data_IF_560752757904
#
_entry.id   IF_560752757904
#
_cell.length_a   1.000
_cell.length_b   1.000
_cell.length_c   1.000
_cell.angle_alpha   90.00
_cell.angle_beta   90.00
_cell.angle_gamma   90.00
#
_symmetry.space_group_name_H-M   'P 1'
#
loop_
_entity.id
_entity.type
_entity.pdbx_description
1 polymer ?
#
# COMPACT_ATOMS: atom_id res chain seq x y z
N UNK A 1 2.21 -23.91 -15.39
CA UNK A 1 3.68 -25.16 -14.88
C UNK A 1 3.75 -25.22 -16.17
N UNK A 2 5.20 -25.47 -16.95
CA UNK A 2 4.62 -26.32 -17.99
C UNK A 2 4.87 -27.95 -17.57
N UNK A 3 4.12 -29.25 -18.71
CA UNK A 3 4.23 -30.37 -18.59
C UNK A 3 5.74 -30.87 -17.42
N UNK A 4 5.08 -31.87 -16.65
CA UNK A 4 6.27 -32.67 -16.01
C UNK A 4 6.59 -32.91 -16.57
N UNK A 5 8.32 -33.45 -17.02
CA UNK A 5 8.77 -34.08 -17.66
C UNK A 5 9.47 -32.99 -18.45
N UNK A 6 8.62 -31.97 -19.39
CA UNK A 6 9.48 -31.25 -20.09
C UNK A 6 10.79 -30.66 -19.60
N UNK A 7 11.85 -29.93 -20.01
CA UNK A 7 12.96 -29.52 -19.71
C UNK A 7 13.14 -28.36 -18.92
N UNK A 8 12.26 -27.58 -19.13
CA UNK A 8 11.60 -26.68 -18.27
C UNK A 8 11.34 -26.41 -16.89
N UNK A 9 10.46 -27.73 -16.66
CA UNK A 9 9.90 -28.14 -15.52
C UNK A 9 10.69 -28.35 -14.10
N UNK A 10 12.45 -28.66 -14.46
CA UNK A 10 13.23 -28.68 -13.04
C UNK A 10 13.21 -27.06 -12.92
N UNK A 11 13.58 -26.73 -13.54
CA UNK A 11 13.87 -25.20 -14.17
C UNK A 11 12.97 -24.04 -13.21
N UNK A 12 11.59 -24.29 -13.83
CA UNK A 12 10.38 -23.13 -13.02
C UNK A 12 9.98 -23.72 -11.72
N UNK A 13 10.22 -24.97 -11.08
CA UNK A 13 10.44 -25.22 -10.14
C UNK A 13 11.65 -24.95 -9.39
N UNK A 14 12.76 -24.87 -9.53
CA UNK A 14 13.61 -24.21 -9.10
C UNK A 14 13.59 -23.14 -8.10
N UNK A 15 13.50 -22.21 -9.62
CA UNK A 15 13.20 -20.74 -9.35
C UNK A 15 12.21 -20.32 -8.45
N UNK A 16 10.88 -20.79 -8.40
CA UNK A 16 9.90 -21.00 -7.72
C UNK A 16 9.61 -20.68 -6.47
N UNK A 17 10.46 -22.18 -5.71
CA UNK A 17 11.05 -22.84 -4.71
C UNK A 17 12.05 -21.48 -3.91
N UNK A 18 12.44 -21.51 -4.82
CA UNK A 18 14.40 -20.52 -4.27
C UNK A 18 12.95 -18.64 -4.10
N UNK A 19 12.45 -18.08 -4.96
CA UNK A 19 11.78 -17.12 -5.01
C UNK A 19 10.85 -16.94 -3.38
N UNK A 20 10.03 -18.41 -3.56
CA UNK A 20 8.96 -18.58 -2.52
C UNK A 20 9.52 -18.72 -1.03
N UNK A 21 10.40 -19.07 -1.29
CA UNK A 21 11.68 -19.64 0.33
C UNK A 21 12.04 -17.75 1.15
N UNK A 22 11.95 -16.63 0.00
CA UNK A 22 12.71 -15.58 0.55
C UNK A 22 11.37 -15.14 1.52
N UNK A 23 12.09 -14.24 3.07
CA UNK A 23 11.26 -14.64 4.12
C UNK A 23 10.66 -12.56 3.48
N UNK A 24 9.52 -12.32 3.12
CA UNK A 24 8.65 -11.21 2.73
C UNK A 24 8.46 -10.55 3.60
N UNK A 25 7.65 -11.19 4.97
CA UNK A 25 7.40 -11.01 6.14
C UNK A 25 8.58 -10.35 6.74
N UNK A 26 9.44 -10.55 7.39
CA UNK A 26 10.95 -10.49 7.71
C UNK A 26 11.15 -9.05 7.15
N UNK A 27 11.53 -9.32 5.79
CA UNK A 27 12.19 -7.60 4.87
C UNK A 27 11.16 -6.60 5.17
N UNK A 28 9.39 -7.09 4.98
CA UNK A 28 8.51 -6.30 5.30
C UNK A 28 8.70 -5.26 6.59
N UNK A 29 8.76 -5.93 7.95
CA UNK A 29 8.59 -5.43 9.55
C UNK A 29 10.14 -4.85 9.45
N UNK A 30 11.17 -5.61 9.05
CA UNK A 30 12.69 -4.64 9.49
C UNK A 30 12.71 -3.68 8.51
N UNK A 31 12.07 -3.13 7.32
CA UNK A 31 12.31 -2.41 6.73
C UNK A 31 11.53 -1.32 7.29
N UNK A 32 10.29 -1.62 7.76
CA UNK A 32 9.35 -1.02 8.59
C UNK A 32 10.05 -0.42 10.05
N UNK A 33 10.62 -0.77 10.38
CA UNK A 33 10.98 -0.73 11.71
C UNK A 33 12.81 0.00 11.70
N UNK A 34 13.71 -0.29 10.66
CA UNK A 34 14.83 0.23 10.26
C UNK A 34 15.14 0.74 8.96
N UNK A 35 14.53 1.73 8.76
CA UNK A 35 14.00 2.63 7.62
C UNK A 35 15.59 3.16 6.65
N UNK A 36 16.36 3.13 7.92
CA UNK A 36 17.90 3.21 7.52
C UNK A 36 18.41 2.54 6.82
N UNK A 37 18.16 1.52 5.60
CA UNK A 37 18.49 0.41 5.22
C UNK A 37 17.54 0.22 4.09
N UNK A 38 16.34 1.38 3.70
CA UNK A 38 15.94 1.75 2.37
C UNK A 38 16.63 2.62 1.78
N UNK A 39 15.88 2.92 0.90
CA UNK A 39 15.94 4.12 0.09
C UNK A 39 15.16 4.41 -0.72
N UNK A 40 13.97 5.29 -1.27
CA UNK A 40 13.34 5.77 -2.14
C UNK A 40 11.77 4.63 -1.81
N UNK A 41 12.05 4.02 -0.28
CA UNK A 41 10.51 3.67 -0.25
C UNK A 41 9.17 4.14 -0.25
N UNK A 42 8.24 3.48 -0.66
CA UNK A 42 7.06 4.21 -1.16
C UNK A 42 5.99 3.76 0.32
N UNK A 43 6.25 3.12 1.05
CA UNK A 43 5.69 2.94 2.60
C UNK A 43 5.60 4.58 2.74
N UNK A 44 4.07 4.80 3.47
CA UNK A 44 3.97 6.25 3.80
C UNK A 44 4.38 6.17 5.21
N UNK A 45 5.05 7.69 5.43
CA UNK A 45 5.25 7.89 6.98
C UNK A 45 4.19 7.50 8.34
N UNK A 46 2.97 7.67 7.84
CA UNK A 46 1.69 7.23 8.90
C UNK A 46 1.59 5.92 8.61
N UNK A 47 2.10 4.96 7.62
CA UNK A 47 2.15 3.81 8.11
C UNK A 47 2.82 3.17 8.88
N UNK A 48 3.93 3.68 8.60
CA UNK A 48 5.18 3.00 9.64
C UNK A 48 4.83 3.53 11.24
N UNK A 49 4.06 4.48 11.29
CA UNK A 49 4.21 5.01 12.62
C UNK A 49 3.21 4.08 13.32
N UNK A 50 2.13 3.91 12.78
CA UNK A 50 0.80 3.34 13.09
C UNK A 50 1.66 1.29 13.23
N UNK A 51 2.05 1.19 12.27
CA UNK A 51 2.39 -0.33 12.00
C UNK A 51 3.31 -0.62 13.62
N UNK A 52 4.23 0.46 13.66
CA UNK A 52 5.00 0.35 15.42
C UNK A 52 4.37 0.68 16.61
N UNK A 53 2.92 1.33 16.50
CA UNK A 53 2.18 1.54 17.82
C UNK A 53 1.31 0.14 17.43
N UNK A 54 0.77 -0.30 16.40
CA UNK A 54 -0.04 -1.54 16.00
C UNK A 54 0.90 -2.93 17.14
N UNK A 55 2.18 -3.04 16.31
CA UNK A 55 3.24 -4.02 17.47
C UNK A 55 3.36 -3.60 18.61
N UNK A 56 3.38 -2.33 19.06
CA UNK A 56 3.39 -2.29 20.96
C UNK A 56 2.16 -2.39 21.60
N UNK A 57 1.46 -2.26 21.02
CA UNK A 57 -0.46 -2.38 21.58
C UNK A 57 -1.41 -3.66 21.18
N UNK A 58 -0.42 -4.70 20.16
CA UNK A 58 -1.51 -5.85 19.92
C UNK A 58 -1.26 -6.67 20.74
N UNK A 59 -0.02 -6.39 21.88
CA UNK A 59 -0.03 -7.63 23.02
C UNK A 59 -1.19 -7.28 24.15
N UNK A 60 -1.28 -6.27 23.71
CA UNK A 60 -2.47 -5.57 25.26
C UNK A 60 -3.78 -6.18 24.74
N UNK A 61 -3.84 -5.71 23.63
CA UNK A 61 -5.52 -6.03 22.93
C UNK A 61 -5.43 -7.99 23.00
N UNK A 62 -4.57 -8.35 22.95
CA UNK A 62 -4.47 -10.41 22.60
C UNK A 62 -4.74 -10.42 23.94
N UNK A 63 -3.99 -10.22 24.95
CA UNK A 63 -4.47 -10.17 26.30
C UNK A 63 -5.87 -9.85 26.57
N UNK A 64 -6.07 -8.78 26.28
CA UNK A 64 -7.66 -8.34 26.65
C UNK A 64 -8.65 -9.57 25.90
N UNK A 65 -7.83 -9.83 24.77
CA UNK A 65 -9.14 -10.91 23.81
C UNK A 65 -8.95 -12.17 24.59
N UNK A 66 -7.84 -12.72 25.29
CA UNK A 66 -7.82 -14.12 26.12
C UNK A 66 -8.81 -14.04 27.44
N UNK A 67 -8.83 -12.56 27.91
CA UNK A 67 -9.91 -12.59 29.11
C UNK A 67 -11.21 -12.58 28.33
N UNK A 68 -11.56 -11.79 27.64
CA UNK A 68 -12.85 -11.80 27.00
C UNK A 68 -13.29 -13.31 26.40
N UNK A 69 -12.49 -13.59 26.00
CA UNK A 69 -13.17 -14.87 25.27
C UNK A 69 -12.44 -16.15 25.94
N UNK A 70 -12.61 -16.65 26.86
CA UNK A 70 -12.36 -17.63 27.64
C UNK A 70 -11.69 -19.18 26.78
N UNK A 71 -12.82 -19.71 25.94
CA UNK A 71 -12.74 -20.71 24.99
C UNK A 71 -11.63 -20.34 24.16
N UNK A 72 -11.17 -19.55 23.87
CA UNK A 72 -9.70 -19.29 22.87
C UNK A 72 -8.89 -18.92 23.37
N UNK A 73 -8.94 -18.58 24.83
CA UNK A 73 -7.70 -18.05 25.72
C UNK A 73 -6.25 -18.38 25.52
N UNK A 74 -6.59 -20.31 25.17
CA UNK A 74 -4.91 -20.57 24.54
C UNK A 74 -4.44 -20.21 23.09
N UNK A 75 -5.55 -20.18 22.13
CA UNK A 75 -5.34 -19.56 20.84
C UNK A 75 -4.52 -18.18 20.94
N UNK A 76 -5.00 -17.29 21.69
CA UNK A 76 -4.93 -15.81 21.73
C UNK A 76 -3.78 -15.81 22.30
N UNK A 77 -2.67 -16.46 23.25
CA UNK A 77 -1.66 -16.55 24.63
C UNK A 77 -0.56 -17.56 23.38
N UNK A 78 -1.34 -18.26 22.47
CA UNK A 78 -0.14 -18.99 21.23
C UNK A 78 0.10 -17.53 20.48
N UNK A 79 -1.00 -16.89 20.09
CA UNK A 79 -0.88 -15.91 18.92
C UNK A 79 -0.13 -15.00 19.37
N UNK A 80 0.12 -13.91 20.98
CA UNK A 80 0.80 -13.57 21.60
C UNK A 80 2.36 -14.08 21.61
N UNK A 81 2.57 -14.81 22.04
CA UNK A 81 3.85 -15.89 22.09
C UNK A 81 4.47 -15.62 20.56
N UNK A 82 4.06 -16.07 19.64
CA UNK A 82 4.32 -16.06 18.41
C UNK A 82 4.78 -14.37 17.87
N UNK A 83 3.88 -13.54 17.94
CA UNK A 83 3.94 -12.29 17.72
C UNK A 83 5.28 -11.84 18.36
N UNK A 84 5.30 -12.33 19.81
CA UNK A 84 6.56 -11.43 20.40
C UNK A 84 7.83 -12.06 20.00
N UNK A 85 7.96 -13.21 19.14
CA UNK A 85 9.22 -13.75 18.90
C UNK A 85 9.43 -13.58 17.69
N UNK A 86 8.53 -13.45 16.63
CA UNK A 86 8.61 -12.85 15.81
C UNK A 86 9.39 -11.20 15.44
N UNK A 87 8.27 -10.35 16.48
CA UNK A 87 8.69 -9.15 16.60
C UNK A 87 10.34 -8.77 17.13
N UNK A 88 10.93 -9.86 17.94
CA UNK A 88 11.89 -10.05 18.27
C UNK A 88 13.05 -10.16 17.64
N UNK A 89 12.83 -11.01 16.53
CA UNK A 89 13.70 -11.61 15.19
C UNK A 89 14.05 -10.25 14.77
N UNK A 90 12.70 -9.94 14.30
CA UNK A 90 12.54 -8.65 12.82
C UNK A 90 12.66 -7.19 13.38
N UNK A 91 13.71 -6.89 14.93
CA UNK A 91 14.27 -5.68 15.14
C UNK A 91 15.88 -5.78 15.49
N UNK A 92 16.31 -7.33 15.18
CA UNK A 92 17.59 -7.83 15.73
C UNK A 92 18.14 -6.89 14.13
N UNK A 93 18.63 -5.97 14.38
CA UNK A 93 19.38 -5.58 12.76
C UNK A 93 20.76 -6.55 11.78
N UNK A 94 20.97 -7.06 13.31
CA UNK A 94 22.10 -7.88 12.73
C UNK A 94 21.75 -9.22 12.10
N UNK A 95 20.49 -10.07 12.36
CA UNK A 95 19.87 -10.89 11.63
C UNK A 95 19.09 -10.52 10.05
N UNK A 96 18.68 -9.10 10.48
CA UNK A 96 17.63 -8.57 9.08
C UNK A 96 19.10 -8.21 8.22
N UNK A 97 20.26 -7.38 8.79
CA UNK A 97 21.25 -7.58 7.47
C UNK A 97 21.91 -8.97 7.06
N UNK A 98 21.49 -10.15 7.50
CA UNK A 98 21.76 -11.77 7.19
C UNK A 98 21.12 -11.92 6.24
N UNK A 99 19.46 -11.77 6.56
CA UNK A 99 19.08 -12.48 5.69
C UNK A 99 18.88 -11.47 4.21
N UNK A 100 19.20 -10.16 4.25
CA UNK A 100 19.13 -8.79 3.41
C UNK A 100 20.78 -9.73 2.64
N UNK A 101 21.40 -10.05 3.06
CA UNK A 101 22.74 -10.67 2.40
C UNK A 101 22.34 -11.89 1.71
N UNK A 102 21.27 -12.86 1.88
CA UNK A 102 20.98 -14.00 1.41
C UNK A 102 20.31 -13.86 0.06
N UNK A 103 19.34 -12.54 0.86
CA UNK A 103 19.02 -12.11 -0.30
C UNK A 103 18.90 -11.53 -1.67
N UNK A 104 20.60 -11.22 -1.40
CA UNK A 104 21.26 -10.59 -2.45
C UNK A 104 21.68 -11.71 -3.33
N UNK A 105 21.77 -12.81 -2.62
CA UNK A 105 22.85 -14.22 -3.61
C UNK A 105 21.18 -14.44 -4.44
N UNK A 106 20.34 -15.02 -4.16
CA UNK A 106 18.76 -15.29 -4.34
C UNK A 106 19.46 -14.41 -6.16
N UNK A 107 18.98 -13.08 -5.97
CA UNK A 107 19.15 -12.07 -7.02
C UNK A 107 20.48 -12.51 -7.94
N UNK A 108 21.63 -12.67 -7.33
CA UNK A 108 23.09 -12.76 -7.92
C UNK A 108 22.44 -13.91 -8.60
N UNK A 109 21.61 -15.59 -8.21
CA UNK A 109 21.88 -16.32 -8.88
C UNK A 109 20.28 -16.40 -10.43
N UNK A 110 19.65 -15.66 -9.86
CA UNK A 110 18.48 -15.03 -11.02
C UNK A 110 19.13 -13.78 -12.27
N UNK A 111 20.44 -12.93 -11.37
CA UNK A 111 20.99 -12.10 -12.61
C UNK A 111 21.91 -13.12 -13.74
N UNK A 112 22.66 -14.15 -13.17
CA UNK A 112 23.20 -14.78 -13.72
C UNK A 112 22.44 -15.82 -15.05
N UNK A 113 21.36 -16.40 -14.45
CA UNK A 113 20.28 -16.91 -15.22
C UNK A 113 19.77 -15.96 -16.33
N UNK A 114 18.99 -14.61 -15.88
CA UNK A 114 19.20 -13.57 -17.12
C UNK A 114 19.82 -13.75 -18.18
N UNK A 115 21.24 -13.37 -17.56
CA UNK A 115 22.37 -12.76 -18.73
C UNK A 115 22.25 -14.35 -19.41
N UNK A 116 22.63 -15.55 -18.65
CA UNK A 116 22.79 -16.63 -19.69
C UNK A 116 21.34 -16.78 -20.90
N UNK A 117 20.56 -16.86 -20.37
CA UNK A 117 19.46 -16.71 -21.68
C UNK A 117 18.91 -15.47 -22.45
N UNK A 118 19.97 -14.28 -22.37
CA UNK A 118 20.28 -13.45 -23.38
C UNK A 118 21.50 -13.81 -24.20
N UNK A 119 22.16 -14.20 -23.52
CA UNK A 119 23.68 -14.93 -24.37
C UNK A 119 23.13 -15.75 -25.43
N UNK A 120 22.28 -17.27 -24.64
CA UNK A 120 21.66 -18.15 -25.83
C UNK A 120 20.59 -18.06 -26.20
N UNK A 121 19.65 -16.77 -26.34
CA UNK A 121 18.86 -16.04 -27.53
C UNK A 121 19.49 -15.24 -28.31
N UNK A 122 19.44 -15.65 -30.00
CA UNK A 122 19.63 -15.13 -30.72
C UNK A 122 18.88 -13.55 -31.04
N UNK A 123 19.92 -12.33 -31.50
CA UNK A 123 19.60 -11.32 -31.38
C UNK A 123 17.61 -10.60 -32.15
N UNK A 124 18.09 -11.82 -32.82
CA UNK A 124 16.88 -11.25 -33.79
C UNK A 124 15.27 -12.10 -33.01
N UNK A 125 15.51 -12.92 -31.89
CA UNK A 125 14.46 -13.71 -31.40
C UNK A 125 13.77 -12.68 -30.11
N UNK A 126 12.65 -12.97 -29.91
CA UNK A 126 11.97 -12.13 -28.70
C UNK A 126 12.72 -12.70 -27.02
N UNK A 127 13.46 -11.44 -26.75
CA UNK A 127 13.55 -11.63 -25.32
C UNK A 127 13.11 -12.63 -24.37
N UNK A 128 14.00 -13.76 -23.96
CA UNK A 128 13.12 -15.16 -23.11
C UNK A 128 12.80 -14.57 -22.01
N UNK A 129 11.90 -15.31 -21.29
CA UNK A 129 11.58 -15.22 -19.55
C UNK A 129 12.59 -15.81 -18.71
N UNK A 130 12.51 -16.05 -17.49
CA UNK A 130 13.77 -16.59 -16.43
C UNK A 130 14.00 -17.77 -17.13
N UNK A 131 12.90 -18.65 -17.24
CA UNK A 131 13.26 -19.70 -17.39
C UNK A 131 13.04 -20.53 -19.32
N UNK A 132 12.58 -19.70 -20.06
CA UNK A 132 12.19 -19.93 -21.19
C UNK A 132 11.64 -18.81 -21.56
N UNK A 133 11.12 -18.92 -23.01
CA UNK A 133 9.99 -18.04 -23.67
C UNK A 133 8.72 -18.06 -24.18
N UNK A 134 8.38 -18.53 -23.07
CA UNK A 134 6.82 -18.01 -22.19
C UNK A 134 7.14 -17.73 -20.64
N UNK A 135 6.38 -17.14 -20.32
CA UNK A 135 5.56 -16.83 -18.69
C UNK A 135 5.59 -18.02 -18.30
N UNK A 136 6.45 -18.08 -16.98
CA UNK A 136 5.96 -19.16 -16.20
C UNK A 136 5.44 -18.86 -14.77
N UNK A 137 5.21 -19.97 -14.01
CA UNK A 137 5.17 -19.26 -12.45
C UNK A 137 6.07 -18.90 -11.61
N UNK A 138 7.68 -19.20 -12.11
CA UNK A 138 8.78 -18.54 -11.77
C UNK A 138 8.71 -17.05 -11.81
N UNK A 139 8.60 -16.84 -13.31
CA UNK A 139 8.60 -15.26 -13.46
C UNK A 139 6.82 -14.47 -12.96
N UNK A 140 5.92 -15.50 -12.24
CA UNK A 140 5.14 -15.02 -11.36
C UNK A 140 5.61 -14.35 -9.94
N UNK A 141 6.44 -15.25 -9.47
CA UNK A 141 7.16 -14.97 -8.10
C UNK A 141 8.00 -14.04 -8.33
N UNK A 142 8.89 -14.23 -9.42
CA UNK A 142 9.82 -13.05 -9.96
C UNK A 142 9.17 -11.51 -9.15
N UNK A 143 8.23 -11.32 -10.42
CA UNK A 143 8.02 -10.51 -10.72
C UNK A 143 7.04 -9.95 -8.97
N UNK A 144 6.70 -10.83 -9.10
CA UNK A 144 5.61 -9.79 -7.38
C UNK A 144 7.36 -9.39 -6.27
N UNK A 145 7.75 -10.94 -5.83
CA UNK A 145 9.24 -10.13 -5.40
C UNK A 145 9.55 -8.93 -5.78
N UNK A 146 9.87 -8.69 -6.73
CA UNK A 146 10.81 -7.38 -7.54
C UNK A 146 9.97 -5.90 -7.09
N UNK A 147 8.57 -6.04 -7.78
CA UNK A 147 7.96 -5.42 -6.85
C UNK A 147 7.92 -5.17 -5.57
N UNK A 148 7.48 -6.18 -4.54
CA UNK A 148 7.30 -5.77 -3.37
C UNK A 148 8.84 -5.53 -2.76
N UNK A 149 9.76 -5.60 -3.18
CA UNK A 149 11.16 -5.23 -3.05
C UNK A 149 11.46 -3.64 -3.43
N UNK A 150 10.89 -3.20 -4.27
CA UNK A 150 10.82 -2.17 -5.03
C UNK A 150 9.73 -1.33 -3.96
N UNK A 151 8.83 -1.86 -3.78
CA UNK A 151 7.80 -0.76 -2.42
C UNK A 151 9.02 -0.64 -1.16
N UNK A 152 9.31 -1.81 -0.64
CA UNK A 152 10.25 -1.76 -0.09
C UNK A 152 11.40 -1.01 0.29
N UNK A 153 11.47 -0.12 -0.95
CA UNK A 153 12.85 0.67 -1.04
C UNK A 153 14.19 -0.21 -1.24
N UNK A 154 13.81 -1.38 -1.51
CA UNK A 154 15.10 -2.06 -1.55
C UNK A 154 15.65 -1.57 -2.76
N UNK A 155 14.98 -1.85 -4.09
CA UNK A 155 15.34 -1.62 -5.67
C UNK A 155 16.32 -1.10 -5.90
N UNK A 156 17.44 0.53 -5.68
CA UNK A 156 18.02 1.17 -5.57
C UNK A 156 19.16 0.36 -5.24
N UNK A 157 19.62 -0.49 -4.06
CA UNK A 157 20.81 -0.85 -3.22
C UNK A 157 21.04 -2.83 -4.66
N UNK A 158 19.63 -3.35 -5.08
CA UNK A 158 19.90 -4.12 -5.15
C UNK A 158 19.67 -4.57 -7.11
N UNK A 159 19.31 -3.32 -7.57
CA UNK A 159 19.36 -3.63 -9.19
C UNK A 159 19.36 -2.10 -9.85
N UNK A 160 19.99 -1.90 -10.57
CA UNK A 160 19.82 -0.41 -11.26
C UNK A 160 20.98 0.37 -11.01
N UNK A 161 21.45 1.70 -11.44
CA UNK A 161 22.51 2.52 -11.67
C UNK A 161 24.15 1.35 -12.18
N UNK A 162 23.55 0.36 -12.64
CA UNK A 162 24.87 -0.44 -13.44
C UNK A 162 24.55 -1.82 -12.44
N UNK A 163 23.85 -1.98 -11.24
CA UNK A 163 24.09 -3.54 -10.62
C UNK A 163 22.87 -4.33 -11.02
N UNK A 164 22.92 -5.52 -11.19
CA UNK A 164 22.35 -6.62 -12.53
C UNK A 164 21.54 -5.83 -13.30
N UNK A 165 22.30 -5.75 -14.57
CA UNK A 165 21.33 -4.88 -15.46
C UNK A 165 20.64 -6.01 -16.39
N UNK A 166 20.84 -6.92 -16.09
CA UNK A 166 19.36 -8.27 -16.65
C UNK A 166 18.09 -7.85 -15.71
N UNK A 167 18.07 -8.10 -14.58
CA UNK A 167 17.04 -8.49 -13.48
C UNK A 167 16.35 -6.60 -13.54
N UNK A 168 17.23 -5.84 -13.99
CA UNK A 168 16.24 -4.18 -14.02
C UNK A 168 15.37 -4.09 -15.40
N UNK A 169 15.93 -4.60 -16.39
CA UNK A 169 15.59 -4.66 -18.00
C UNK A 169 14.38 -5.33 -17.72
N UNK A 170 14.55 -6.76 -16.61
CA UNK A 170 13.14 -8.12 -16.90
C UNK A 170 12.19 -6.96 -16.34
N UNK A 171 12.86 -6.56 -14.86
CA UNK A 171 11.96 -5.87 -14.12
C UNK A 171 10.71 -4.52 -14.70
N UNK A 172 11.61 -3.96 -15.63
CA UNK A 172 10.86 -2.79 -16.63
C UNK A 172 10.29 -3.44 -17.91
N UNK A 173 10.40 -4.64 -18.28
CA UNK A 173 9.59 -5.58 -19.07
C UNK A 173 8.27 -6.45 -18.12
N UNK A 174 8.39 -6.71 -17.00
CA UNK A 174 7.35 -6.97 -16.29
C UNK A 174 6.03 -5.56 -16.09
N UNK A 175 6.90 -4.47 -15.48
CA UNK A 175 6.23 -3.10 -15.39
C UNK A 175 4.68 -2.58 -16.71
N UNK A 176 5.53 -3.19 -17.97
CA UNK A 176 4.75 -2.84 -19.08
C UNK A 176 3.24 -3.75 -19.64
N UNK A 177 3.78 -5.35 -18.88
CA UNK A 177 2.54 -6.33 -19.03
C UNK A 177 1.18 -5.79 -18.51
N UNK A 178 0.29 -5.79 -19.50
CA UNK A 178 -1.34 -5.59 -18.63
C UNK A 178 -1.66 -6.26 -17.44
N UNK A 179 -1.59 -8.02 -17.60
CA UNK A 179 -2.29 -8.44 -16.37
C UNK A 179 -1.65 -7.95 -15.14
N UNK A 180 0.09 -7.64 -15.10
CA UNK A 180 0.96 -6.97 -14.35
C UNK A 180 0.02 -5.76 -13.78
N UNK A 181 0.33 -4.78 -14.58
CA UNK A 181 -0.12 -3.15 -14.27
C UNK A 181 -1.86 -3.27 -13.77
N UNK A 182 -2.64 -4.10 -14.00
CA UNK A 182 -3.74 -4.47 -13.76
C UNK A 182 -4.36 -4.69 -11.92
N UNK A 183 -3.06 -5.59 -11.60
CA UNK A 183 -3.57 -5.48 -10.45
C UNK A 183 -2.02 -4.38 -9.32
N UNK A 184 -1.24 -4.50 -10.01
CA UNK A 184 -0.39 -4.06 -9.19
C UNK A 184 -0.06 -2.62 -9.68
N UNK A 185 -0.31 -2.01 -10.69
CA UNK A 185 0.08 -0.34 -11.34
C UNK A 185 -0.69 0.18 -10.48
N UNK A 186 -2.02 0.12 -9.26
CA UNK A 186 -2.59 0.96 -8.70
C UNK A 186 -2.35 0.57 -7.15
N UNK A 187 -1.13 0.00 -6.83
CA UNK A 187 -0.79 -0.33 -5.63
C UNK A 187 0.10 0.94 -5.46
N UNK A 188 1.00 0.84 -6.21
CA UNK A 188 2.43 2.26 -6.43
C UNK A 188 1.60 3.37 -5.63
N UNK A 189 -0.14 3.27 -5.79
CA UNK A 189 -0.70 4.74 -5.74
C UNK A 189 -1.24 4.80 -4.38
N UNK A 190 -0.25 4.55 -2.89
CA UNK A 190 -0.63 4.59 -1.92
C UNK A 190 -2.14 5.61 -1.57
N UNK A 191 -1.91 6.66 -1.58
CA UNK A 191 -2.68 7.37 -1.34
C UNK A 191 -4.34 7.07 -2.04
N UNK A 192 -4.39 6.47 -3.49
CA UNK A 192 -6.01 5.81 -3.90
C UNK A 192 -5.99 4.68 -2.89
N UNK A 193 -4.90 3.37 -2.53
CA UNK A 193 -5.25 2.73 -2.10
C UNK A 193 -5.98 2.49 -0.25
N UNK A 194 -5.20 3.38 0.27
CA UNK A 194 -4.98 3.29 1.72
C UNK A 194 -5.83 4.92 2.12
N UNK A 195 -5.73 5.96 1.22
CA UNK A 195 -7.07 6.98 1.72
C UNK A 195 -8.11 7.13 1.35
N UNK A 196 -8.07 6.52 -0.17
CA UNK A 196 -9.43 6.96 -0.69
C UNK A 196 -10.83 6.01 0.13
N UNK A 197 -10.47 4.82 0.91
CA UNK A 197 -11.42 4.02 1.08
C UNK A 197 -11.32 4.37 2.68
N UNK A 198 -10.54 4.56 3.41
CA UNK A 198 -10.55 5.52 4.88
C UNK A 198 -11.44 7.20 4.25
N UNK A 199 -10.88 8.34 3.30
CA UNK A 199 -11.66 9.09 3.16
C UNK A 199 -12.89 9.11 2.75
N UNK A 200 -13.12 7.90 1.95
CA UNK A 200 -14.65 7.55 1.64
C UNK A 200 -15.64 6.97 2.50
N UNK A 201 -15.17 6.37 3.47
CA UNK A 201 -15.87 6.12 4.83
C UNK A 201 -15.61 6.86 5.80
N UNK A 202 -15.21 7.95 6.24
CA UNK A 202 -15.36 9.52 6.75
C UNK A 202 -15.97 10.34 5.85
N UNK A 203 -16.27 10.25 4.78
CA UNK A 203 -17.18 11.06 4.01
C UNK A 203 -18.61 10.27 4.08
N UNK A 204 -18.71 8.88 4.50
CA UNK A 204 -20.47 8.61 4.32
C UNK A 204 -20.39 8.82 6.08
N UNK A 205 -19.38 8.25 6.70
CA UNK A 205 -19.72 9.19 8.33
C UNK A 205 -20.18 10.53 8.69
N UNK A 206 -19.64 11.44 7.42
CA UNK A 206 -20.14 13.01 7.97
C UNK A 206 -20.93 13.30 7.42
N UNK A 207 -20.92 12.60 6.35
CA UNK A 207 -22.10 13.13 5.18
C UNK A 207 -23.93 13.50 6.30
N UNK A 208 -24.21 12.70 6.67
CA UNK A 208 -25.70 13.34 7.65
C UNK A 208 -25.16 14.62 7.98
N UNK A 209 -23.84 14.64 9.21
CA UNK A 209 -23.96 15.74 9.77
C UNK A 209 -23.75 17.26 9.06
N UNK A 210 -22.76 17.19 7.48
CA UNK A 210 -23.02 17.93 7.05
C UNK A 210 -24.01 18.59 5.94
N UNK A 211 -24.80 17.53 5.64
CA UNK A 211 -26.29 18.17 5.27
C UNK A 211 -26.90 18.82 6.05
N UNK A 212 -27.06 18.46 7.33
CA UNK A 212 -27.71 18.64 8.48
C UNK A 212 -27.60 20.26 8.21
N UNK A 213 -26.19 20.66 8.90
CA UNK A 213 -25.77 21.90 9.07
C UNK A 213 -26.21 23.10 7.67
N UNK A 214 -25.45 22.62 7.09
CA UNK A 214 -25.86 23.16 5.35
C UNK A 214 -27.21 24.00 5.44
N UNK A 215 -28.45 22.92 5.94
CA UNK A 215 -29.76 23.22 5.62
C UNK A 215 -30.45 23.75 6.96
N UNK A 216 -29.52 23.82 7.88
CA UNK A 216 -30.15 24.98 9.06
C UNK A 216 -29.24 26.12 8.39
N UNK A 217 -28.21 26.47 8.10
CA UNK A 217 -27.68 27.58 7.98
C UNK A 217 -28.78 28.41 6.79
N UNK A 218 -29.08 27.25 5.88
CA UNK A 218 -30.15 27.84 4.61
C UNK A 218 -31.20 28.44 5.11
N UNK A 219 -31.83 27.63 5.90
CA UNK A 219 -33.07 27.88 6.37
C UNK A 219 -32.94 29.38 7.58
N UNK A 220 -31.76 29.33 8.46
CA UNK A 220 -31.60 30.51 9.12
C UNK A 220 -31.34 31.97 8.45
N UNK A 221 -30.70 31.74 7.34
CA UNK A 221 -30.48 32.83 6.06
C UNK A 221 -31.59 33.23 5.62
N UNK A 222 -32.69 31.85 5.41
CA UNK A 222 -33.73 32.81 4.61
C UNK A 222 -34.80 33.27 5.32
N UNK A 223 -34.92 32.97 6.96
CA UNK A 223 -35.78 33.38 8.03
C UNK A 223 -35.21 35.34 8.43
N UNK A 224 -33.73 35.12 8.32
CA UNK A 224 -33.04 36.58 8.74
C UNK A 224 -33.79 37.61 6.98
N UNK A 225 -33.55 37.30 6.08
CA UNK A 225 -33.69 37.76 4.57
C UNK A 225 -35.62 38.01 4.60
N UNK A 226 -35.97 37.27 4.98
CA UNK A 226 -37.43 38.06 4.97
C UNK A 226 -37.92 38.62 6.25
N UNK A 227 -37.26 38.06 7.18
CA UNK A 227 -37.83 39.33 8.58
C UNK A 227 -37.04 40.83 8.14
N UNK A 228 -36.14 40.93 7.49
CA UNK A 228 -35.28 42.27 6.80
C UNK A 228 -36.50 42.72 5.91
N UNK A 229 -36.88 41.81 5.01
CA UNK A 229 -37.79 42.29 3.64
C UNK A 229 -39.06 43.08 4.61
N UNK A 230 -39.38 42.42 5.55
CA UNK A 230 -40.65 42.97 6.19
C UNK A 230 -40.66 43.96 6.77
N UNK A 231 -39.29 44.03 7.75
CA UNK A 231 -39.12 45.31 8.36
C UNK A 231 -38.79 46.18 7.71
N UNK A 232 -38.31 46.16 6.25
CA UNK A 232 -38.25 46.92 5.14
C UNK A 232 -39.53 47.51 4.52
N UNK A 233 -40.08 46.73 4.31
CA UNK A 233 -42.01 46.87 3.81
C UNK A 233 -42.50 48.21 5.04
N UNK A 234 -42.25 47.08 6.14
CA UNK A 234 -43.02 48.29 7.56
C UNK A 234 -42.11 49.75 7.35
N UNK A 235 -41.28 49.70 7.22
CA UNK A 235 -40.15 51.37 7.13
C UNK A 235 -40.76 51.73 6.04
N UNK A 236 -40.96 51.45 4.64
CA UNK A 236 -41.41 52.40 3.79
C UNK A 236 -43.02 52.51 4.03
N UNK A 237 -43.75 51.83 4.73
CA UNK A 237 -45.19 52.27 4.74
C UNK A 237 -45.09 53.96 5.53
N UNK A 238 -44.06 53.64 6.79
CA UNK A 238 -44.32 54.21 8.01
C UNK A 238 -43.85 55.80 7.09
N UNK A 239 -43.16 55.97 6.12
CA UNK A 239 -42.25 56.76 5.80
C UNK A 239 -43.04 57.69 4.98
N UNK A 240 -44.39 56.79 3.98
CA UNK A 240 -45.02 57.19 3.20
C UNK A 240 -46.16 57.40 4.08
N UNK A 241 -47.17 56.91 5.34
CA UNK A 241 -47.58 58.02 6.39
C UNK A 241 -47.21 59.42 6.62
N UNK A 242 -45.82 59.38 6.87
CA UNK A 242 -45.55 60.88 7.23
C UNK A 242 -45.37 61.94 6.06
N UNK A 243 -45.23 61.38 4.60
CA UNK A 243 -45.50 62.11 3.78
C UNK A 243 -46.31 62.40 3.20
N UNK A 244 -47.53 61.90 3.64
CA UNK A 244 -48.81 61.96 3.44
C UNK A 244 -49.50 63.36 4.43
N UNK A 245 -49.01 63.14 5.77
CA UNK A 245 -49.33 63.91 6.76
C UNK A 245 -48.78 65.26 6.74
N UNK A 246 -47.47 65.45 6.14
CA UNK A 246 -46.96 66.95 5.46
C UNK A 246 -47.85 67.75 4.12
N UNK A 247 -48.63 66.99 3.49
CA UNK A 247 -49.47 67.42 2.86
C UNK A 247 -50.62 68.45 3.10
N UNK A 248 -50.80 68.27 4.10
CA UNK A 248 -52.31 69.13 4.74
C UNK A 248 -51.86 70.12 5.66
N UNK A 249 -50.82 71.17 5.61
CA UNK A 249 -50.54 72.32 6.40
C UNK A 249 -49.77 73.27 5.29
#
# INVERSE_FOLDING_TARGET
MPEEGSMYYPRVQHYRELLDSLPMDAYTHGCILHPELTVDSMIPAYATSRIRSQISNTESELKKLAEENPDLQDAYIAKQKRLKSKLLDHDNIKYLKKILDELEKVLDQVETELQRRNEETPEDENQPWLCGDFFSLADVSLAVTLHRLKFLGLARRNWGNGKRPNLEAYYERVLKRKAFYKVLGHVNNILISAVLPTAFRVAKKRAPRVLGTTLLVSMLAGMGYLAFMCLRKRFTNVILSFRTRQSYF
#
